data_IF_460999773282
#
_entry.id   IF_460999773282
#
_cell.length_a   1.000
_cell.length_b   1.000
_cell.length_c   1.000
_cell.angle_alpha   90.00
_cell.angle_beta   90.00
_cell.angle_gamma   90.00
#
_symmetry.space_group_name_H-M   'P 1'
#
loop_
_entity.id
_entity.type
_entity.pdbx_description
1 polymer ?
#
# COMPACT_ATOMS: atom_id res chain seq x y z
N UNK A 1 -8.37 15.56 -18.82
CA UNK A 1 -8.83 14.43 -19.99
C UNK A 1 -9.26 13.05 -19.35
N UNK A 2 -10.33 12.22 -19.51
CA UNK A 2 -10.32 11.17 -18.67
C UNK A 2 -10.25 9.58 -19.73
N UNK A 3 -8.92 9.28 -20.15
CA UNK A 3 -9.33 8.47 -21.08
C UNK A 3 -9.69 7.22 -20.97
N UNK A 4 -10.94 7.01 -21.05
CA UNK A 4 -11.63 5.49 -20.79
C UNK A 4 -11.51 4.75 -22.28
N UNK A 5 -10.03 3.82 -21.75
CA UNK A 5 -10.08 2.66 -22.62
C UNK A 5 -10.45 1.35 -22.41
N UNK A 6 -12.10 1.27 -22.90
CA UNK A 6 -12.50 -0.12 -22.87
C UNK A 6 -12.18 -0.84 -23.64
N UNK A 7 -10.95 -0.78 -24.24
CA UNK A 7 -10.12 -1.92 -24.94
C UNK A 7 -8.40 -2.10 -25.01
N UNK A 8 -8.29 -1.32 -22.95
CA UNK A 8 -6.84 -1.96 -22.45
C UNK A 8 -6.53 -3.38 -22.28
N UNK A 9 -5.68 -4.37 -23.01
CA UNK A 9 -5.26 -5.58 -22.40
C UNK A 9 -5.47 -5.81 -20.77
N UNK A 10 -6.07 -6.81 -20.23
CA UNK A 10 -5.65 -7.01 -18.49
C UNK A 10 -4.29 -6.56 -18.18
N UNK A 11 -3.63 -7.40 -18.39
CA UNK A 11 -1.75 -6.78 -18.15
C UNK A 11 -1.80 -5.72 -17.85
N UNK A 12 -1.89 -4.86 -19.16
CA UNK A 12 -1.28 -3.57 -19.40
C UNK A 12 -1.87 -2.53 -18.17
N UNK A 13 -3.91 -2.78 -18.13
CA UNK A 13 -4.13 -2.46 -17.22
C UNK A 13 -4.04 -3.01 -15.74
N UNK A 14 -3.79 -3.79 -15.48
CA UNK A 14 -2.69 -3.96 -14.06
C UNK A 14 -1.55 -3.14 -14.27
N UNK A 15 -0.30 -2.92 -15.29
CA UNK A 15 1.35 -2.32 -14.69
C UNK A 15 0.45 -0.94 -14.74
N UNK A 16 -0.47 -0.60 -15.81
CA UNK A 16 -0.77 1.30 -15.33
C UNK A 16 -1.08 1.61 -13.74
N UNK A 17 -2.30 0.59 -13.55
CA UNK A 17 -3.07 0.79 -12.69
C UNK A 17 -2.26 0.92 -11.50
N UNK A 18 -1.02 -0.68 -11.11
CA UNK A 18 -0.80 -0.72 -9.54
C UNK A 18 0.62 -0.20 -10.04
N UNK A 19 1.66 0.65 -10.71
CA UNK A 19 2.37 1.97 -10.87
C UNK A 19 1.79 2.77 -10.64
N UNK A 20 0.53 3.59 -11.04
CA UNK A 20 0.04 4.53 -10.35
C UNK A 20 -0.29 4.69 -8.86
N UNK A 21 -0.99 3.49 -8.65
CA UNK A 21 -1.00 3.71 -7.38
C UNK A 21 -0.18 3.20 -6.28
N UNK A 22 0.99 2.49 -6.83
CA UNK A 22 2.16 2.38 -5.90
C UNK A 22 2.72 3.87 -5.97
N UNK A 23 2.94 4.68 -6.52
CA UNK A 23 3.22 6.11 -6.77
C UNK A 23 2.33 7.17 -5.94
N UNK A 24 1.82 6.86 -5.95
CA UNK A 24 0.94 7.45 -5.05
C UNK A 24 1.02 7.38 -3.41
N UNK A 25 1.15 5.90 -3.07
CA UNK A 25 1.52 5.37 -1.93
C UNK A 25 2.48 5.76 -1.50
N UNK A 26 4.11 5.57 -2.33
CA UNK A 26 5.23 6.01 -2.16
C UNK A 26 5.32 7.87 -1.82
N UNK A 27 4.48 8.48 -2.54
CA UNK A 27 4.43 9.73 -2.34
C UNK A 27 4.15 10.01 -1.07
N UNK A 28 2.80 9.49 -0.61
CA UNK A 28 2.09 9.49 0.55
C UNK A 28 3.18 9.67 1.96
N UNK A 29 3.33 8.31 1.77
CA UNK A 29 4.95 8.22 2.92
C UNK A 29 5.89 8.87 2.81
N UNK A 30 6.00 9.51 1.78
CA UNK A 30 7.10 10.39 1.49
C UNK A 30 6.59 11.90 2.72
N UNK A 31 5.67 12.48 2.27
CA UNK A 31 4.70 12.91 3.22
C UNK A 31 4.95 12.75 4.58
N UNK A 32 4.19 11.70 5.09
CA UNK A 32 4.59 11.37 6.38
C UNK A 32 5.36 11.42 7.02
N UNK A 33 6.94 11.36 6.05
CA UNK A 33 8.59 11.24 6.74
C UNK A 33 8.48 12.68 6.81
N UNK A 34 7.74 14.07 6.61
CA UNK A 34 8.13 15.23 7.07
C UNK A 34 7.80 15.44 8.56
N UNK A 35 6.60 14.67 8.87
CA UNK A 35 6.65 14.70 10.20
C UNK A 35 7.92 14.16 11.06
N UNK A 36 8.47 13.68 10.58
CA UNK A 36 10.04 13.17 11.36
C UNK A 36 10.59 14.23 12.05
N UNK A 37 10.43 16.00 11.66
CA UNK A 37 11.63 17.13 12.33
C UNK A 37 10.33 17.23 13.41
N UNK A 38 11.71 17.12 14.52
CA UNK A 38 11.57 17.39 16.01
C UNK A 38 11.60 18.51 16.45
N UNK A 39 12.12 19.38 15.49
CA UNK A 39 11.84 20.73 15.57
C UNK A 39 10.66 21.36 15.12
N UNK A 40 9.50 20.78 14.86
CA UNK A 40 8.30 21.34 14.26
C UNK A 40 7.50 20.46 14.95
N UNK A 41 7.30 19.03 15.30
CA UNK A 41 6.39 18.34 16.08
C UNK A 41 7.13 17.34 17.39
N UNK A 42 6.25 17.16 17.75
CA UNK A 42 6.67 16.62 19.16
C UNK A 42 5.65 15.21 19.33
N UNK A 43 7.03 13.85 19.71
CA UNK A 43 5.94 12.49 19.23
C UNK A 43 7.02 11.73 19.75
N UNK A 44 6.73 10.66 20.45
CA UNK A 44 7.70 9.51 20.88
C UNK A 44 7.71 8.65 20.13
N UNK A 45 8.45 7.32 20.58
CA UNK A 45 8.82 6.10 19.80
C UNK A 45 7.26 5.36 19.99
N UNK A 46 6.45 5.12 20.63
CA UNK A 46 5.45 4.56 20.86
C UNK A 46 4.17 5.01 19.77
N UNK A 47 4.43 6.60 19.14
CA UNK A 47 3.08 7.27 18.16
C UNK A 47 4.11 6.69 16.90
N UNK A 48 5.05 6.57 17.18
CA UNK A 48 5.69 5.88 15.64
C UNK A 48 5.40 4.12 15.80
N UNK A 49 5.42 3.91 16.25
CA UNK A 49 5.60 2.16 16.43
C UNK A 49 3.57 2.46 15.99
N UNK A 50 2.58 2.96 16.81
CA UNK A 50 1.59 2.58 16.12
C UNK A 50 1.51 3.00 14.79
N UNK A 51 1.94 4.26 14.38
CA UNK A 51 2.18 4.34 13.02
C UNK A 51 1.89 3.39 12.09
N UNK A 52 3.34 3.20 11.97
CA UNK A 52 3.93 2.16 11.30
C UNK A 52 3.44 0.25 11.14
N UNK A 53 3.01 0.60 12.36
CA UNK A 53 2.06 -1.38 12.63
C UNK A 53 1.31 -1.44 11.75
N UNK A 54 0.38 0.41 11.72
CA UNK A 54 -1.09 0.18 11.28
C UNK A 54 -0.83 -0.01 9.75
N UNK A 55 0.02 0.75 8.98
CA UNK A 55 0.52 0.58 7.85
C UNK A 55 1.09 -0.70 7.27
N UNK A 56 1.76 -1.26 8.24
CA UNK A 56 2.84 -2.62 7.91
C UNK A 56 1.37 -3.78 7.95
N UNK A 57 0.33 -3.45 8.81
CA UNK A 57 -1.23 -4.30 8.79
C UNK A 57 -1.58 -4.29 8.03
N UNK A 58 -1.88 -3.14 7.21
CA UNK A 58 -2.50 -2.60 6.14
C UNK A 58 -1.93 -3.49 4.77
N UNK A 59 -0.57 -2.97 4.70
CA UNK A 59 0.42 -3.60 3.46
C UNK A 59 0.70 -5.25 3.18
N UNK A 60 0.49 -5.77 4.72
CA UNK A 60 0.26 -7.27 4.61
C UNK A 60 -1.40 -7.86 4.34
N UNK A 61 -2.21 -7.20 4.87
CA UNK A 61 -3.36 -7.66 4.18
C UNK A 61 -3.86 -7.32 3.02
N UNK A 62 -3.37 -6.20 2.18
CA UNK A 62 -3.47 -6.03 0.55
C UNK A 62 -2.24 -7.11 0.11
N UNK A 63 -0.91 -7.33 0.60
CA UNK A 63 -0.40 -8.44 -0.25
C UNK A 63 -1.24 -9.76 0.11
N UNK A 64 -1.38 -10.33 0.56
CA UNK A 64 -2.01 -11.47 0.78
C UNK A 64 -3.48 -11.83 -0.27
N UNK A 65 -3.81 -10.32 -0.82
CA UNK A 65 -5.15 -10.47 -1.73
C UNK A 65 -4.38 -11.18 -3.31
N UNK A 66 -3.24 -10.51 -3.36
CA UNK A 66 -2.30 -11.30 -4.75
C UNK A 66 -2.10 -12.75 -4.40
N UNK A 67 -1.71 -13.55 -3.36
CA UNK A 67 -1.49 -14.88 -2.62
C UNK A 67 -3.05 -15.70 -2.80
N UNK A 68 -3.73 -16.01 -4.03
CA UNK A 68 -4.73 -16.51 -3.84
C UNK A 68 -4.66 -17.81 -2.78
N UNK A 69 -4.97 -18.44 -1.40
CA UNK A 69 -4.92 -19.36 -1.04
C UNK A 69 -5.47 -20.78 -1.78
N UNK A 70 -4.04 -21.33 -2.13
CA UNK A 70 -4.50 -22.82 -2.66
C UNK A 70 -5.60 -23.65 -1.52
N UNK A 71 -6.85 -24.04 -1.85
CA UNK A 71 -7.65 -24.94 -0.92
C UNK A 71 -6.53 -26.02 -0.54
N UNK A 72 -5.97 -25.66 0.84
CA UNK A 72 -5.41 -26.60 1.44
C UNK A 72 -6.98 -27.51 2.02
N UNK A 73 -7.13 -28.51 1.39
CA UNK A 73 -8.38 -29.08 2.10
C UNK A 73 -7.66 -29.83 2.97
N UNK A 74 -8.47 -29.65 4.25
CA UNK A 74 -7.88 -30.61 5.44
C UNK A 74 -8.07 -31.59 5.76
N UNK A 75 -7.05 -31.85 6.26
CA UNK A 75 -6.95 -33.45 6.20
C UNK A 75 -6.60 -33.94 7.61
N UNK A 76 -7.08 -34.64 8.39
CA UNK A 76 -7.01 -35.28 10.15
C UNK A 76 -5.35 -36.00 9.75
#
# INVERSE_FOLDING_TARGET
>A
MKINNNNEHPRNRFKRLATLRTNIILKRLKVLGNCSNRNIYEYDEADIDKIFSEIDKKTKEVKTKFHFPKKKEFKL
#
